data_IF_534808658235
#
_entry.id   IF_534808658235
#
_cell.length_a   1.000
_cell.length_b   1.000
_cell.length_c   1.000
_cell.angle_alpha   90.00
_cell.angle_beta   90.00
_cell.angle_gamma   90.00
#
_symmetry.space_group_name_H-M   'P 1'
#
loop_
_entity.id
_entity.type
_entity.pdbx_description
1 polymer ?
#
# COMPACT_ATOMS: atom_id res chain seq x y z
N UNK A 1 -10.04 9.32 -14.53
CA UNK A 1 -10.87 9.52 -13.66
C UNK A 1 -12.14 8.41 -13.23
N UNK A 2 -12.28 7.24 -14.19
CA UNK A 2 -13.16 6.66 -13.98
C UNK A 2 -12.60 4.89 -13.34
N UNK A 3 -11.14 5.10 -13.38
CA UNK A 3 -10.29 3.87 -12.43
C UNK A 3 -9.91 3.97 -10.90
N UNK A 4 -10.44 5.07 -10.43
CA UNK A 4 -10.09 5.48 -9.13
C UNK A 4 -10.94 4.95 -8.16
N UNK A 5 -11.94 4.72 -8.34
CA UNK A 5 -13.49 4.29 -7.65
C UNK A 5 -12.94 2.99 -7.63
N UNK A 6 -12.35 2.65 -8.15
CA UNK A 6 -12.30 0.96 -8.03
C UNK A 6 -11.00 0.76 -7.46
N UNK A 7 -9.69 1.43 -6.85
CA UNK A 7 -8.58 1.29 -6.11
C UNK A 7 -8.46 0.09 -5.25
N UNK A 8 -9.22 0.15 -4.09
CA UNK A 8 -9.72 -0.77 -2.99
C UNK A 8 -9.74 -2.27 -3.60
N UNK A 9 -10.52 -2.45 -4.83
CA UNK A 9 -11.27 -3.68 -5.66
C UNK A 9 -9.55 -4.23 -6.29
N UNK A 10 -9.02 -3.24 -6.94
CA UNK A 10 -7.25 -3.65 -7.17
C UNK A 10 -6.29 -4.66 -6.33
N UNK A 11 -6.79 -2.99 -5.06
CA UNK A 11 -5.96 -4.53 -3.43
C UNK A 11 -6.45 -5.62 -3.65
N UNK A 12 -7.82 -6.27 -3.74
CA UNK A 12 -8.16 -7.07 -3.12
C UNK A 12 -7.52 -8.10 -4.50
N UNK A 13 -7.34 -7.61 -5.65
CA UNK A 13 -7.25 -8.49 -6.73
C UNK A 13 -5.96 -9.02 -6.70
N UNK A 14 -4.62 -8.12 -6.46
CA UNK A 14 -3.75 -8.32 -6.37
C UNK A 14 -2.85 -8.83 -5.19
N UNK A 15 -3.83 -8.76 -3.76
CA UNK A 15 -3.83 -9.60 -2.51
C UNK A 15 -4.19 -10.86 -2.90
N UNK A 16 -5.19 -11.04 -3.87
CA UNK A 16 -5.84 -12.49 -3.93
C UNK A 16 -4.67 -13.69 -4.66
N UNK A 17 -3.82 -12.64 -5.61
CA UNK A 17 -2.69 -13.32 -6.13
C UNK A 17 -1.52 -13.47 -5.04
N UNK A 18 -1.63 -12.31 -4.44
CA UNK A 18 -0.11 -12.83 -3.16
C UNK A 18 -0.56 -14.08 -1.98
N UNK A 19 -2.08 -14.04 -2.05
CA UNK A 19 -2.11 -15.28 -0.87
C UNK A 19 -2.56 -16.21 -1.71
N UNK A 20 -3.08 -17.10 -3.05
CA UNK A 20 -3.19 -17.71 -3.89
C UNK A 20 -1.50 -18.33 -3.53
N UNK A 21 -0.57 -17.88 -3.64
CA UNK A 21 0.42 -17.86 -4.01
C UNK A 21 0.99 -18.60 -2.24
N UNK A 22 0.64 -17.79 -1.49
CA UNK A 22 1.53 -18.33 0.30
C UNK A 22 0.39 -19.66 0.09
N UNK A 23 -0.70 -19.77 -0.20
CA UNK A 23 -1.49 -21.05 0.36
C UNK A 23 -0.78 -22.14 -0.82
N UNK A 24 -0.62 -22.20 -1.75
CA UNK A 24 0.25 -23.13 -2.72
C UNK A 24 1.45 -23.27 -2.29
N UNK A 25 2.24 -22.19 -1.95
CA UNK A 25 3.96 -22.44 -1.70
C UNK A 25 3.70 -23.25 -0.28
N UNK A 26 2.97 -22.92 0.81
CA UNK A 26 2.77 -23.58 2.01
C UNK A 26 2.37 -25.31 1.83
N UNK A 27 2.11 -26.34 1.03
CA UNK A 27 2.50 -27.16 0.80
C UNK A 27 3.40 -27.65 0.96
N UNK A 28 4.38 -26.76 0.24
CA UNK A 28 5.75 -27.54 -0.17
C UNK A 28 6.77 -26.46 0.63
N UNK A 29 6.92 -25.68 1.03
CA UNK A 29 7.62 -24.84 1.75
C UNK A 29 6.75 -24.50 3.38
N UNK A 30 8.30 -24.17 3.72
CA UNK A 30 8.12 -23.43 5.06
C UNK A 30 7.14 -22.11 5.35
N UNK A 31 6.45 -21.99 6.30
CA UNK A 31 5.93 -20.51 6.63
C UNK A 31 6.57 -19.09 6.09
N UNK A 32 7.50 -19.14 6.67
CA UNK A 32 8.67 -18.27 5.62
C UNK A 32 8.51 -18.09 4.44
N UNK A 33 9.23 -18.73 3.87
CA UNK A 33 9.35 -19.12 2.10
C UNK A 33 7.81 -18.37 1.87
N UNK A 34 7.04 -18.96 2.59
CA UNK A 34 5.40 -18.97 1.52
C UNK A 34 5.48 -17.68 1.64
N UNK A 35 5.47 -16.74 3.11
CA UNK A 35 5.42 -15.40 2.80
C UNK A 35 6.25 -14.58 1.64
N UNK A 36 7.37 -14.63 1.91
CA UNK A 36 8.41 -14.35 0.90
C UNK A 36 7.83 -14.93 -0.55
N UNK A 37 7.36 -15.21 -0.51
CA UNK A 37 6.85 -15.33 -1.97
C UNK A 37 5.79 -14.73 -2.47
N UNK A 38 4.68 -14.96 -1.50
CA UNK A 38 3.78 -14.09 -1.23
C UNK A 38 3.80 -12.65 -1.95
N UNK A 39 5.02 -12.27 -0.81
CA UNK A 39 5.39 -10.57 -0.94
C UNK A 39 5.97 -10.29 -2.63
N UNK A 40 6.67 -11.46 -2.92
CA UNK A 40 7.26 -10.73 -4.02
C UNK A 40 6.72 -10.66 -5.16
N UNK A 41 5.31 -12.07 -5.13
CA UNK A 41 4.72 -11.70 -6.15
C UNK A 41 3.95 -10.83 -6.03
N UNK A 42 3.26 -10.22 -5.39
CA UNK A 42 2.45 -8.98 -4.80
C UNK A 42 3.50 -7.69 -5.79
N UNK A 43 4.81 -7.56 -5.51
CA UNK A 43 5.42 -6.79 -5.57
C UNK A 43 5.81 -6.42 -7.10
N UNK A 44 6.31 -7.88 -8.00
CA UNK A 44 6.33 -8.30 -9.11
C UNK A 44 4.83 -7.60 -9.76
N UNK A 45 3.42 -8.23 -9.43
CA UNK A 45 2.54 -7.86 -10.13
C UNK A 45 2.06 -6.14 -10.26
N UNK A 46 2.68 -5.56 -9.23
CA UNK A 46 2.46 -4.30 -9.25
C UNK A 46 3.42 -3.15 -10.08
N UNK A 47 4.48 -4.34 -10.39
CA UNK A 47 5.42 -3.31 -10.71
C UNK A 47 6.86 -2.80 -9.73
N UNK A 48 6.32 -2.67 -8.26
CA UNK A 48 7.06 -2.37 -7.42
C UNK A 48 6.74 -0.69 -7.35
N UNK A 49 5.51 -0.55 -7.53
CA UNK A 49 4.87 1.02 -7.83
C UNK A 49 4.53 1.35 -6.73
N UNK A 50 4.53 0.45 -5.40
CA UNK A 50 4.33 1.32 -4.14
C UNK A 50 5.54 1.54 -3.56
N UNK A 51 6.46 0.79 -3.95
CA UNK A 51 7.89 0.07 -2.98
C UNK A 51 8.40 1.52 -4.12
N UNK A 52 8.98 1.93 -5.20
CA UNK A 52 9.07 3.01 -5.69
C UNK A 52 9.02 3.97 -4.88
N UNK A 53 7.36 4.40 -4.56
CA UNK A 53 7.18 5.56 -4.51
C UNK A 53 7.44 5.86 -2.72
N UNK A 54 7.58 4.95 -1.86
CA UNK A 54 8.38 4.68 -1.01
C UNK A 54 9.15 5.08 -0.51
N UNK A 55 9.98 4.50 -1.88
CA UNK A 55 11.82 4.74 -1.71
C UNK A 55 11.89 6.38 -2.25
N UNK A 56 11.34 6.71 -3.25
CA UNK A 56 10.96 8.10 -3.55
C UNK A 56 10.75 9.03 -2.10
N UNK A 57 9.67 8.76 -1.68
CA UNK A 57 9.05 9.25 -0.17
C UNK A 57 10.69 9.68 0.58
N UNK A 58 10.94 8.70 1.15
CA UNK A 58 12.39 7.97 2.14
C UNK A 58 13.32 9.09 1.42
N UNK A 59 13.40 8.78 0.51
CA UNK A 59 14.99 9.94 -0.34
C UNK A 59 14.76 11.44 -0.15
N UNK A 60 13.66 11.83 -0.40
CA UNK A 60 13.11 13.21 -0.77
C UNK A 60 13.07 13.57 0.67
N UNK A 61 12.27 12.64 1.89
CA UNK A 61 12.64 13.34 3.24
C UNK A 61 13.82 13.39 3.74
N UNK A 62 14.71 12.32 3.88
CA UNK A 62 15.72 12.19 4.05
C UNK A 62 16.83 13.04 3.41
N UNK A 63 16.98 13.64 2.64
CA UNK A 63 17.93 14.59 1.53
C UNK A 63 17.50 16.05 0.89
N UNK A 64 16.33 16.16 1.68
CA UNK A 64 15.59 17.43 0.88
C UNK A 64 15.48 18.15 2.41
N UNK A 65 15.69 20.13 2.28
CA UNK A 65 15.14 20.40 3.17
C UNK A 65 14.70 21.52 3.31
N UNK A 66 14.31 21.54 1.84
CA UNK A 66 12.83 22.76 1.46
C UNK A 66 12.02 21.88 0.24
N UNK A 67 10.98 22.17 0.41
CA UNK A 67 9.36 21.70 -0.54
C UNK A 67 10.11 21.10 -1.82
N UNK A 68 10.78 22.23 -2.58
CA UNK A 68 11.18 22.15 -3.64
C UNK A 68 12.20 21.32 -3.83
N UNK A 69 13.16 20.83 -3.19
CA UNK A 69 14.79 19.97 -2.76
C UNK A 69 14.16 18.62 -2.67
N UNK A 70 13.08 18.51 -1.77
CA UNK A 70 12.48 17.14 -1.54
C UNK A 70 11.62 16.88 -2.82
N UNK A 71 10.47 17.46 -3.75
CA UNK A 71 10.39 17.22 -4.95
C UNK A 71 10.79 17.30 -6.20
N UNK A 72 12.36 17.90 -6.01
CA UNK A 72 12.75 17.43 -7.04
C UNK A 72 14.15 16.22 -6.76
N UNK A 73 14.11 15.86 -5.58
CA UNK A 73 14.72 14.30 -5.28
C UNK A 73 13.68 13.48 -5.42
N UNK A 74 12.78 13.75 -5.40
CA UNK A 74 11.16 12.36 -5.61
C UNK A 74 11.29 12.56 -7.06
N UNK A 75 11.37 13.09 -7.80
CA UNK A 75 11.81 12.98 -9.30
C UNK A 75 12.92 12.25 -9.85
N UNK A 76 13.93 12.46 -9.22
CA UNK A 76 14.97 11.52 -9.48
C UNK A 76 14.85 10.13 -9.68
N UNK A 77 14.97 9.29 -10.57
CA UNK A 77 14.76 8.09 -10.62
C UNK A 77 16.45 7.29 -9.88
N UNK A 78 17.28 7.62 -9.64
CA UNK A 78 18.31 7.06 -8.74
C UNK A 78 17.53 6.97 -7.63
N UNK A 79 18.04 5.59 -7.21
CA UNK A 79 17.89 5.46 -5.47
C UNK A 79 19.03 6.10 -4.35
N UNK A 80 18.63 6.37 -3.68
CA UNK A 80 19.29 6.66 -2.85
C UNK A 80 19.56 6.21 -1.21
N UNK A 81 20.54 6.32 -0.68
CA UNK A 81 20.77 5.49 0.73
C UNK A 81 19.71 5.87 1.79
N UNK A 82 18.74 6.50 2.02
CA UNK A 82 17.52 6.57 2.59
C UNK A 82 16.22 5.61 1.89
N UNK A 83 16.30 5.37 0.39
CA UNK A 83 15.46 4.91 -0.04
C UNK A 83 15.36 3.29 -0.07
N UNK A 84 16.78 3.17 -0.11
CA UNK A 84 17.30 2.01 0.02
C UNK A 84 17.16 1.42 1.67
N UNK A 85 17.90 2.03 2.64
CA UNK A 85 17.45 1.48 3.73
C UNK A 85 15.97 1.65 4.14
N UNK A 86 15.43 2.41 3.95
CA UNK A 86 13.17 2.68 4.42
C UNK A 86 12.88 1.41 3.74
N UNK A 87 13.17 1.24 2.10
CA UNK A 87 12.69 -0.39 1.42
C UNK A 87 13.37 -1.48 2.06
N UNK A 88 14.09 -1.77 2.77
CA UNK A 88 14.60 -2.96 3.71
C UNK A 88 13.97 -3.11 4.68
N UNK A 89 14.20 -1.96 5.53
CA UNK A 89 13.27 -2.00 7.30
C UNK A 89 11.46 -1.92 6.97
N UNK A 90 10.82 -1.64 5.62
CA UNK A 90 9.81 -1.82 5.80
C UNK A 90 9.06 -3.11 5.44
N UNK A 91 9.85 -3.72 4.69
CA UNK A 91 9.84 -5.10 4.24
C UNK A 91 9.90 -6.14 4.95
N UNK A 92 11.71 -5.83 5.75
CA UNK A 92 11.62 -6.42 7.11
C UNK A 92 10.51 -7.10 7.79
N UNK A 93 9.79 -5.47 8.20
CA UNK A 93 8.62 -5.26 9.32
C UNK A 93 7.60 -5.35 8.87
N UNK A 94 6.93 -5.68 7.30
CA UNK A 94 5.96 -6.30 6.79
C UNK A 94 6.35 -8.17 7.04
N UNK A 95 7.43 -8.62 6.67
CA UNK A 95 7.56 -9.82 7.14
C UNK A 95 7.31 -10.07 8.21
N UNK A 96 8.21 -9.46 8.85
CA UNK A 96 8.02 -9.83 10.66
C UNK A 96 6.89 -10.08 11.58
N UNK A 97 6.04 -8.97 10.87
CA UNK A 97 4.41 -8.76 11.38
C UNK A 97 3.74 -10.19 10.50
N UNK A 98 4.15 -10.42 9.28
CA UNK A 98 2.88 -11.58 9.18
C UNK A 98 3.30 -12.92 9.64
N UNK A 99 5.04 -13.09 9.83
CA UNK A 99 4.96 -14.26 10.76
C UNK A 99 4.42 -14.50 12.02
N UNK A 100 4.59 -13.45 12.50
CA UNK A 100 3.87 -13.40 14.15
C UNK A 100 2.24 -13.68 13.78
N UNK A 101 1.74 -13.82 12.89
CA UNK A 101 0.11 -14.22 12.63
C UNK A 101 -0.29 -16.15 12.15
N UNK A 102 -1.27 -16.33 12.76
CA UNK A 102 -1.49 -17.63 13.17
C UNK A 102 -1.63 -17.85 11.27
N UNK A 103 -0.44 -19.54 11.02
CA UNK A 103 -0.79 -19.62 8.87
C UNK A 103 -1.79 -19.58 8.48
N UNK A 104 -3.23 -19.74 9.23
CA UNK A 104 -4.18 -19.86 8.53
C UNK A 104 -5.30 -18.60 8.03
N UNK A 105 -4.42 -17.24 9.17
CA UNK A 105 -5.36 -15.85 8.93
C UNK A 105 -4.35 -15.10 7.82
N UNK A 106 -3.24 -15.97 7.21
CA UNK A 106 -2.31 -14.63 6.80
C UNK A 106 -2.89 -14.64 5.44
N UNK A 107 -3.48 -15.57 4.55
CA UNK A 107 -3.99 -15.14 3.42
C UNK A 107 -5.14 -13.93 3.72
N UNK A 108 -6.16 -13.90 4.26
CA UNK A 108 -6.82 -12.70 4.86
C UNK A 108 -6.08 -11.67 4.94
N UNK A 109 -4.85 -11.69 6.20
CA UNK A 109 -4.49 -10.81 6.04
C UNK A 109 -4.01 -9.78 5.01
N UNK A 110 -3.36 -10.62 4.19
CA UNK A 110 -2.95 -9.89 3.02
C UNK A 110 -3.39 -9.17 2.04
N UNK A 111 -4.89 -9.89 2.06
CA UNK A 111 -6.22 -9.41 1.53
C UNK A 111 -6.45 -8.03 1.93
N UNK A 112 -6.60 -8.29 3.40
CA UNK A 112 -7.18 -7.15 4.11
C UNK A 112 -6.15 -5.98 4.65
N UNK A 113 -5.13 -5.95 4.04
CA UNK A 113 -3.67 -5.10 3.98
C UNK A 113 -3.85 -4.50 2.93
N UNK A 114 -4.13 -4.96 1.85
CA UNK A 114 -3.55 -4.42 0.28
C UNK A 114 -4.87 -3.63 0.00
N UNK A 115 -6.62 -4.09 0.40
CA UNK A 115 -7.58 -2.95 0.37
C UNK A 115 -7.38 -2.28 1.20
N UNK A 116 -6.89 -2.33 2.28
CA UNK A 116 -7.19 -0.96 3.22
C UNK A 116 -6.32 0.07 3.25
N UNK A 117 -4.90 -0.33 2.62
CA UNK A 117 -3.90 0.31 2.36
C UNK A 117 -4.18 1.78 1.24
N UNK A 118 -5.07 1.04 0.25
CA UNK A 118 -6.06 1.55 -1.18
C UNK A 118 -6.79 2.31 -0.65
N UNK A 119 -7.31 2.07 0.07
CA UNK A 119 -8.92 2.67 0.93
C UNK A 119 -8.11 4.20 1.07
N UNK A 120 -7.58 4.38 2.29
CA UNK A 120 -6.67 5.17 3.16
C UNK A 120 -6.14 6.00 1.95
N UNK A 121 -5.44 5.30 1.20
CA UNK A 121 -4.59 6.54 -0.05
C UNK A 121 -5.50 6.78 -1.01
N UNK A 122 -6.89 6.64 -1.28
CA UNK A 122 -8.18 7.14 -1.74
C UNK A 122 -8.93 8.09 -0.98
N UNK A 123 -8.52 8.41 0.49
CA UNK A 123 -8.96 9.09 1.40
C UNK A 123 -8.36 10.08 1.21
N UNK A 124 -6.83 10.01 1.48
CA UNK A 124 -5.72 10.93 1.30
C UNK A 124 -5.67 12.33 0.31
N UNK A 125 -5.90 11.19 -0.87
CA UNK A 125 -6.33 12.14 -2.40
C UNK A 125 -7.88 12.89 -2.20
N UNK A 126 -8.92 12.33 -1.52
CA UNK A 126 -10.08 13.17 -0.77
C UNK A 126 -9.62 14.32 -0.88
N UNK A 127 -9.03 14.59 0.78
CA UNK A 127 -8.80 15.07 1.81
C UNK A 127 -7.86 16.17 1.44
N UNK A 128 -6.68 16.08 0.77
CA UNK A 128 -5.89 16.68 0.35
C UNK A 128 -5.59 17.19 -0.91
N UNK A 129 -5.28 18.65 -0.83
CA UNK A 129 -4.57 19.07 -2.51
C UNK A 129 -3.29 18.58 -3.13
N UNK A 130 -3.60 17.72 -4.29
CA UNK A 130 -2.51 17.77 -4.93
C UNK A 130 -1.21 18.71 -4.88
N UNK A 131 0.17 18.35 -4.32
CA UNK A 131 0.94 19.39 -3.99
C UNK A 131 1.98 19.70 -5.60
N UNK A 132 2.19 18.89 -6.56
CA UNK A 132 2.71 19.26 -7.63
C UNK A 132 1.48 19.79 -8.35
N UNK A 133 2.27 20.88 -9.54
CA UNK A 133 1.26 21.42 -10.91
C UNK A 133 1.80 20.00 -11.96
N UNK A 134 1.14 19.85 -12.31
CA UNK A 134 0.57 18.53 -13.38
C UNK A 134 0.79 18.90 -14.45
N UNK A 135 1.83 19.57 -14.57
CA UNK A 135 3.04 20.03 -15.82
C UNK A 135 4.08 19.22 -16.00
N UNK A 136 4.75 19.04 -14.75
CA UNK A 136 6.00 18.23 -14.00
C UNK A 136 5.73 17.40 -13.36
N UNK A 137 4.91 16.68 -13.32
CA UNK A 137 4.83 15.59 -13.02
C UNK A 137 4.96 14.63 -13.70
N UNK A 138 5.84 13.59 -13.44
CA UNK A 138 6.68 12.16 -14.15
C UNK A 138 5.26 10.87 -14.45
N UNK A 139 4.45 11.14 -13.54
CA UNK A 139 2.81 10.61 -14.16
C UNK A 139 1.84 11.26 -14.00
N UNK A 140 0.74 11.42 -14.83
CA UNK A 140 -0.31 12.26 -14.36
C UNK A 140 -0.81 11.09 -13.19
N UNK A 141 -1.91 11.83 -12.52
CA UNK A 141 -2.20 11.73 -11.32
C UNK A 141 -3.51 11.15 -11.89
N UNK A 142 -3.66 9.55 -10.81
CA UNK A 142 -4.52 8.87 -11.09
C UNK A 142 -5.52 9.52 -11.07
N UNK A 143 -6.11 10.39 -10.26
CA UNK A 143 -6.87 11.61 -9.78
C UNK A 143 -6.83 12.28 -9.34
N UNK A 144 -6.61 13.66 -9.96
CA UNK A 144 -6.78 15.18 -9.19
C UNK A 144 -7.48 15.14 -8.29
N UNK A 145 -8.80 14.66 -8.38
CA UNK A 145 -10.27 14.85 -7.05
C UNK A 145 -10.69 13.31 -7.46
N UNK A 146 -11.25 13.48 -6.07
CA UNK A 146 -12.17 11.97 -5.73
C UNK A 146 -13.75 12.59 -4.99
N UNK A 147 -14.88 12.11 -5.59
CA UNK A 147 -15.80 12.35 -5.28
C UNK A 147 -16.26 11.47 -4.24
N UNK A 148 -16.94 11.67 -3.37
CA UNK A 148 -17.65 11.21 -2.24
C UNK A 148 -18.24 9.74 -2.61
N UNK A 149 -18.87 9.84 -3.77
CA UNK A 149 -19.37 8.77 -4.23
C UNK A 149 -18.07 7.76 -4.29
N UNK A 150 -17.36 7.67 -4.96
CA UNK A 150 -15.77 7.47 -5.78
C UNK A 150 -15.79 6.58 -4.25
N UNK A 151 -15.30 7.59 -2.99
CA UNK A 151 -14.49 7.16 -1.51
C UNK A 151 -15.68 6.12 -0.90
N UNK A 152 -16.87 6.12 -1.34
CA UNK A 152 -17.89 5.33 -0.54
C UNK A 152 -17.63 3.66 -1.55
N UNK A 153 -17.81 3.80 -2.74
CA UNK A 153 -17.09 2.53 -3.37
C UNK A 153 -15.84 2.42 -2.78
N UNK A 154 -14.89 2.94 -2.50
CA UNK A 154 -13.43 2.59 -2.48
C UNK A 154 -13.56 1.87 -0.81
N UNK A 155 -14.21 2.76 0.38
CA UNK A 155 -14.64 2.39 1.27
C UNK A 155 -15.34 1.14 1.59
N UNK A 156 -16.71 0.01 0.60
CA UNK A 156 -17.01 -0.70 0.68
C UNK A 156 -16.14 -1.71 0.49
N UNK A 157 -15.32 -1.61 -0.87
CA UNK A 157 -14.18 -2.84 -1.01
C UNK A 157 -13.00 -2.72 0.03
N UNK A 158 -12.90 -1.76 0.67
CA UNK A 158 -11.40 -1.66 1.56
C UNK A 158 -11.88 -2.24 2.56
N UNK A 159 -13.25 -2.26 2.98
CA UNK A 159 -13.39 -2.70 4.48
C UNK A 159 -13.94 -4.39 4.79
N UNK A 160 -14.44 -4.38 3.29
CA UNK A 160 -14.88 -5.83 3.04
C UNK A 160 -14.29 -6.78 3.70
N UNK A 161 -13.27 -7.42 3.33
CA UNK A 161 -12.34 -8.07 4.14
C UNK A 161 -12.44 -8.42 5.62
N UNK A 162 -12.18 -6.69 6.03
CA UNK A 162 -12.33 -7.11 7.61
C UNK A 162 -13.21 -7.66 7.96
N UNK A 163 -14.70 -7.93 7.67
CA UNK A 163 -15.79 -8.31 8.30
C UNK A 163 -14.98 -9.83 8.33
N UNK A 164 -14.70 -10.26 8.23
CA UNK A 164 -14.15 -12.06 7.79
C UNK A 164 -13.22 -12.28 9.22
N UNK A 165 -12.49 -11.14 9.56
CA UNK A 165 -11.86 -11.18 11.51
C UNK A 165 -12.69 -11.67 12.29
N UNK A 166 -12.85 -12.45 13.08
CA UNK A 166 -14.11 -12.44 14.33
C UNK A 166 -13.58 -11.51 15.42
N UNK A 167 -13.01 -10.77 14.84
CA UNK A 167 -12.07 -9.75 16.26
C UNK A 167 -12.48 -7.93 16.42
N UNK A 168 -13.14 -7.47 17.62
CA UNK A 168 -13.49 -6.03 17.27
C UNK A 168 -12.08 -5.47 17.09
N UNK A 169 -10.98 -5.54 17.03
CA UNK A 169 -9.51 -5.10 17.01
C UNK A 169 -9.81 -4.12 15.64
N UNK A 170 -10.69 -4.72 14.67
CA UNK A 170 -10.94 -3.78 13.45
C UNK A 170 -11.43 -2.45 13.69
N UNK A 171 -11.58 -1.87 14.43
CA UNK A 171 -12.18 -0.66 14.76
C UNK A 171 -10.84 0.42 14.81
N UNK A 172 -9.75 -0.63 15.29
CA UNK A 172 -8.38 0.63 15.61
C UNK A 172 -7.57 0.85 14.32
N UNK A 173 -8.03 0.35 13.24
CA UNK A 173 -7.33 0.60 12.21
C UNK A 173 -7.65 1.47 11.48
N UNK A 174 -9.41 1.86 11.96
CA UNK A 174 -10.06 3.21 11.16
C UNK A 174 -10.00 4.51 11.59
N UNK A 175 -9.38 4.39 12.88
CA UNK A 175 -9.24 5.37 14.12
C UNK A 175 -8.05 6.58 13.78
N UNK A 176 -6.22 5.67 13.11
CA UNK A 176 -5.53 6.65 12.55
C UNK A 176 -5.75 7.91 11.73
N UNK A 177 -6.61 7.58 10.24
CA UNK A 177 -6.49 8.59 9.71
C UNK A 177 -7.39 10.12 10.30
N UNK A 178 -8.05 9.72 11.32
CA UNK A 178 -9.18 11.16 11.54
C UNK A 178 -8.31 11.81 12.50
N UNK A 179 -6.65 11.52 13.37
CA UNK A 179 -6.04 12.19 14.19
C UNK A 179 -5.00 12.85 13.41
N UNK A 180 -4.42 13.09 12.53
CA UNK A 180 -3.60 13.30 11.45
C UNK A 180 -4.34 15.20 11.22
N UNK A 181 -5.29 16.14 12.01
CA UNK A 181 -5.53 17.33 11.79
C UNK A 181 -4.25 18.51 12.63
#
# INVERSE_FOLDING_TARGET
KKSAKYCSLVGIVVSSIGAMIYYAASFVCSTEISILLSMVSTIYVTGAFHEDGFADVCDGLGGGWTKEKILLIMKDSRLGTYGVSGLVLILAIKFSALREIHPYLIPLTIISGHSVSRFIATTLIYTHPYVRDTADSKAKPAAKSISIGMLSINAFFGLLPLFFFKTPLILLVILPPYFAK
#
